data_IF_358644811271
#
_entry.id   IF_358644811271
#
_cell.length_a   1.000
_cell.length_b   1.000
_cell.length_c   1.000
_cell.angle_alpha   90.00
_cell.angle_beta   90.00
_cell.angle_gamma   90.00
#
_symmetry.space_group_name_H-M   'P 1'
#
loop_
_entity.id
_entity.type
_entity.pdbx_description
1 polymer ?
#
# COMPACT_ATOMS: atom_id res chain seq x y z
N UNK A 1 0.97 -22.29 24.10
CA UNK A 1 2.64 -22.83 24.87
C UNK A 1 3.52 -21.38 24.18
N UNK A 2 4.34 -21.19 25.28
CA UNK A 2 5.58 -20.40 25.22
C UNK A 2 6.35 -21.06 23.89
N UNK A 3 6.68 -19.71 22.96
CA UNK A 3 8.17 -20.30 22.09
C UNK A 3 9.17 -20.22 23.12
N UNK A 4 10.05 -21.11 23.00
CA UNK A 4 11.18 -21.54 23.68
C UNK A 4 12.64 -20.49 23.02
N UNK A 5 13.26 -20.15 23.62
CA UNK A 5 14.49 -19.52 22.48
C UNK A 5 14.83 -20.46 22.25
N UNK A 6 15.46 -21.68 22.16
CA UNK A 6 15.81 -22.44 20.55
C UNK A 6 14.89 -22.45 19.58
N UNK A 7 13.73 -22.55 19.77
CA UNK A 7 12.90 -22.35 18.23
C UNK A 7 13.38 -21.20 17.97
N UNK A 8 13.67 -19.72 18.46
CA UNK A 8 13.69 -18.53 18.25
C UNK A 8 15.05 -18.88 17.45
N UNK A 9 15.79 -19.06 17.96
CA UNK A 9 17.22 -19.11 17.01
C UNK A 9 17.51 -20.07 15.81
N UNK A 10 16.75 -21.04 16.01
CA UNK A 10 16.88 -21.80 15.01
C UNK A 10 15.94 -21.45 13.46
N UNK A 11 14.69 -20.52 13.68
CA UNK A 11 13.95 -20.23 12.96
C UNK A 11 14.83 -18.44 12.25
N UNK A 12 15.41 -17.87 13.35
CA UNK A 12 16.55 -16.84 13.00
C UNK A 12 17.42 -17.51 11.94
N UNK A 13 18.28 -18.83 12.86
CA UNK A 13 19.46 -19.08 11.70
C UNK A 13 18.85 -19.98 10.22
N UNK A 14 17.56 -20.22 10.12
CA UNK A 14 16.76 -20.61 8.90
C UNK A 14 16.70 -19.64 7.55
N UNK A 15 16.20 -18.55 8.64
CA UNK A 15 16.07 -17.19 7.17
C UNK A 15 17.15 -16.63 6.99
N UNK A 16 18.26 -16.68 8.20
CA UNK A 16 19.55 -15.89 7.66
C UNK A 16 20.32 -16.84 6.79
N UNK A 17 20.10 -18.18 6.74
CA UNK A 17 21.17 -19.42 5.51
C UNK A 17 20.12 -18.77 4.37
N UNK A 18 18.42 -18.77 4.13
CA UNK A 18 18.10 -18.60 3.32
C UNK A 18 18.58 -17.35 2.34
N UNK A 19 18.40 -16.21 3.24
CA UNK A 19 19.23 -14.95 2.92
C UNK A 19 20.44 -15.12 2.39
N UNK A 20 21.45 -15.48 2.91
CA UNK A 20 22.73 -15.29 2.39
C UNK A 20 22.85 -16.57 0.77
N UNK A 21 21.67 -17.45 0.81
CA UNK A 21 21.75 -17.91 -0.63
C UNK A 21 20.66 -17.80 -1.34
N UNK A 22 20.29 -16.46 -1.27
CA UNK A 22 19.72 -15.03 -2.03
C UNK A 22 20.89 -14.49 -2.17
N UNK A 23 21.91 -13.95 -1.79
CA UNK A 23 22.96 -13.21 -1.27
C UNK A 23 23.97 -13.29 -2.81
N UNK A 24 24.04 -14.90 -2.38
CA UNK A 24 25.04 -15.80 -3.02
C UNK A 24 24.18 -16.10 -4.61
N UNK A 25 23.41 -15.84 -5.10
CA UNK A 25 23.00 -15.93 -6.12
C UNK A 25 22.39 -17.73 -6.17
N UNK A 26 22.39 -18.55 -5.44
CA UNK A 26 21.72 -20.18 -5.90
C UNK A 26 20.23 -20.17 -5.93
N UNK A 27 20.19 -19.16 -5.38
CA UNK A 27 18.09 -19.24 -5.59
C UNK A 27 17.85 -17.90 -5.62
N UNK A 28 16.72 -17.86 -6.46
CA UNK A 28 16.03 -16.32 -6.48
C UNK A 28 15.55 -16.05 -5.58
N UNK A 29 14.73 -14.41 -5.09
CA UNK A 29 14.30 -13.92 -4.13
C UNK A 29 12.55 -14.40 -3.89
N UNK A 30 12.24 -14.84 -5.10
CA UNK A 30 10.64 -14.97 -5.40
C UNK A 30 10.99 -16.76 -5.58
N UNK A 31 12.08 -17.63 -6.16
CA UNK A 31 11.84 -18.99 -5.42
C UNK A 31 11.97 -19.47 -4.23
N UNK A 32 12.81 -18.57 -3.36
CA UNK A 32 13.09 -18.47 -1.55
C UNK A 32 11.39 -18.24 -0.79
N UNK A 33 11.13 -17.26 -1.46
CA UNK A 33 9.44 -17.01 -1.08
C UNK A 33 8.62 -18.35 -1.44
N UNK A 34 8.50 -18.68 -2.77
CA UNK A 34 7.60 -20.16 -2.99
C UNK A 34 7.66 -21.26 -1.95
N UNK A 35 9.20 -21.43 -2.04
CA UNK A 35 9.81 -22.64 -1.18
C UNK A 35 9.91 -22.73 0.39
N UNK A 36 10.31 -21.37 0.50
CA UNK A 36 10.48 -21.34 2.37
C UNK A 36 9.82 -20.18 2.88
N UNK A 37 8.97 -19.18 2.48
CA UNK A 37 7.89 -18.26 3.12
C UNK A 37 6.74 -19.16 3.74
N UNK A 38 6.53 -18.55 5.51
CA UNK A 38 5.57 -19.24 5.90
C UNK A 38 4.42 -18.13 5.62
N UNK A 39 4.35 -16.72 4.61
CA UNK A 39 3.45 -16.15 4.24
C UNK A 39 2.39 -16.68 3.68
N UNK A 40 1.65 -16.64 3.81
CA UNK A 40 0.54 -17.71 2.62
C UNK A 40 -0.13 -16.36 1.96
N UNK A 41 -0.21 -15.25 2.13
CA UNK A 41 -0.96 -14.44 0.84
C UNK A 41 0.17 -14.08 0.09
N UNK A 42 1.64 -13.55 0.44
CA UNK A 42 2.47 -13.54 -0.60
C UNK A 42 3.80 -14.71 -1.16
N UNK A 43 3.63 -15.76 -0.70
CA UNK A 43 4.68 -17.02 -1.46
C UNK A 43 4.64 -17.68 -2.04
N UNK A 44 3.49 -17.80 -2.66
CA UNK A 44 3.12 -18.01 -4.18
C UNK A 44 2.69 -17.14 -5.19
N UNK A 45 2.68 -15.84 -4.86
CA UNK A 45 3.41 -14.78 -6.28
C UNK A 45 5.09 -13.82 -6.15
N UNK A 46 5.70 -14.87 -5.40
CA UNK A 46 7.16 -14.57 -5.24
C UNK A 46 7.45 -13.35 -4.08
N UNK A 47 6.90 -13.56 -3.14
CA UNK A 47 6.80 -12.54 -2.19
C UNK A 47 6.38 -11.30 -2.48
N UNK A 48 5.51 -10.85 -3.37
CA UNK A 48 5.32 -9.93 -4.22
C UNK A 48 4.20 -9.27 -3.21
N UNK A 49 4.12 -8.11 -2.53
CA UNK A 49 3.23 -7.48 -2.04
C UNK A 49 1.97 -6.77 -2.75
N UNK A 50 0.48 -7.55 -2.54
CA UNK A 50 0.10 -6.90 -3.55
C UNK A 50 -1.41 -5.17 -2.01
N UNK A 51 -0.81 -4.20 -3.48
CA UNK A 51 -1.63 -3.26 -2.75
C UNK A 51 -3.39 -3.60 -2.74
N UNK A 52 -3.99 -3.06 -0.97
CA UNK A 52 -5.17 -3.81 -0.77
C UNK A 52 -6.41 -2.67 -1.74
N UNK A 53 -5.63 -1.46 -2.15
CA UNK A 53 -6.45 -0.47 -2.54
C UNK A 53 -6.53 -0.57 -4.33
N UNK A 54 -5.88 -0.87 -4.52
CA UNK A 54 -5.59 -0.97 -6.17
C UNK A 54 -5.52 -1.78 -6.99
N UNK A 55 -4.93 -2.84 -6.13
CA UNK A 55 -4.79 -4.47 -6.35
C UNK A 55 -3.54 -4.78 -7.28
N UNK A 56 -2.50 -3.83 -7.59
CA UNK A 56 -1.30 -4.02 -8.17
C UNK A 56 -0.03 -4.36 -7.21
N UNK A 57 0.91 -4.28 -7.52
CA UNK A 57 2.33 -4.55 -7.01
C UNK A 57 3.03 -3.54 -6.45
N UNK A 58 2.62 -2.00 -6.85
CA UNK A 58 2.98 -0.94 -7.06
C UNK A 58 2.50 0.16 -5.56
N UNK A 59 3.45 0.55 -4.48
CA UNK A 59 3.04 1.36 -3.35
C UNK A 59 3.67 2.78 -3.52
N UNK A 60 2.38 3.75 -3.20
CA UNK A 60 3.01 4.82 -3.55
C UNK A 60 3.29 5.18 -2.04
N UNK A 61 4.86 6.09 -2.40
CA UNK A 61 5.75 6.23 -1.21
C UNK A 61 5.32 6.81 -0.14
N UNK A 62 3.73 8.21 -0.68
CA UNK A 62 3.13 8.62 0.63
C UNK A 62 2.47 8.21 1.09
N UNK A 63 2.12 6.78 0.86
CA UNK A 63 0.38 5.90 1.56
C UNK A 63 1.18 4.46 2.26
N UNK A 64 2.44 4.27 2.05
CA UNK A 64 2.84 3.55 2.69
C UNK A 64 3.58 3.40 4.12
N UNK A 65 2.85 2.65 4.76
CA UNK A 65 3.44 2.56 6.44
C UNK A 65 4.98 2.57 6.83
N UNK A 66 4.87 3.98 7.07
CA UNK A 66 6.19 4.48 8.20
C UNK A 66 6.65 3.29 8.21
N UNK A 67 6.72 2.16 9.12
CA UNK A 67 7.85 1.39 9.36
C UNK A 67 8.46 0.23 8.53
N UNK A 68 7.26 0.09 7.01
CA UNK A 68 7.74 -0.40 6.31
C UNK A 68 8.70 0.35 5.08
N UNK A 69 8.12 1.21 5.48
CA UNK A 69 9.14 2.76 4.63
C UNK A 69 10.53 2.68 5.35
N UNK A 70 10.84 2.82 6.50
CA UNK A 70 12.09 3.06 7.09
C UNK A 70 12.76 1.22 6.53
N UNK A 71 12.40 0.39 6.88
CA UNK A 71 12.98 -0.85 6.42
C UNK A 71 13.85 -0.98 4.92
N UNK A 72 12.56 -0.09 3.94
CA UNK A 72 13.10 -0.62 2.91
C UNK A 72 14.11 0.65 1.80
N UNK A 73 13.67 1.64 2.99
CA UNK A 73 14.75 3.31 2.33
C UNK A 73 16.05 3.29 1.75
N UNK A 74 16.55 2.51 2.64
CA UNK A 74 18.14 2.25 2.42
C UNK A 74 18.72 1.17 1.00
N UNK A 75 17.80 0.29 1.09
CA UNK A 75 17.62 -1.08 -0.23
C UNK A 75 17.92 -0.39 -1.37
N UNK A 76 18.73 -0.23 -2.03
CA UNK A 76 18.80 -0.51 -3.42
C UNK A 76 17.64 -1.69 -4.48
N UNK A 77 17.52 -1.50 -5.57
CA UNK A 77 16.73 -2.34 -6.39
C UNK A 77 17.71 -3.70 -6.31
N UNK A 78 16.44 -4.75 -6.01
CA UNK A 78 16.81 -5.96 -5.96
C UNK A 78 17.85 -6.47 -4.48
N UNK A 79 18.30 -5.37 -3.88
CA UNK A 79 19.41 -6.19 -2.60
C UNK A 79 18.10 -6.22 -1.99
N UNK A 80 18.91 -7.40 -0.69
CA UNK A 80 18.34 -8.13 0.07
C UNK A 80 18.30 -7.37 1.63
N UNK A 81 17.24 -7.04 2.20
CA UNK A 81 17.38 -6.44 3.81
C UNK A 81 18.47 -7.58 4.56
N UNK A 82 18.99 -6.77 5.65
CA UNK A 82 18.99 -7.51 6.79
C UNK A 82 17.61 -8.61 7.60
N UNK A 83 18.02 -9.76 8.37
CA UNK A 83 17.18 -10.53 8.72
C UNK A 83 16.14 -9.38 10.02
N UNK A 84 15.11 -9.41 9.92
CA UNK A 84 14.59 -8.51 10.43
C UNK A 84 13.19 -9.05 11.61
N UNK A 85 13.47 -8.42 12.92
CA UNK A 85 12.36 -9.36 13.71
C UNK A 85 10.95 -8.70 13.86
N UNK A 86 10.02 -9.18 14.08
CA UNK A 86 8.40 -8.57 14.06
C UNK A 86 7.79 -9.15 14.62
N UNK A 87 6.26 -8.88 14.76
CA UNK A 87 5.89 -9.02 15.88
C UNK A 87 4.00 -9.25 15.11
N UNK A 88 3.26 -9.75 15.13
CA UNK A 88 1.96 -10.15 14.61
C UNK A 88 0.70 -10.28 15.66
N UNK A 89 -0.55 -10.10 16.03
CA UNK A 89 -1.38 -10.50 17.00
C UNK A 89 -1.30 -11.81 17.47
N UNK A 90 -0.87 -12.71 15.84
CA UNK A 90 -1.42 -14.24 16.01
C UNK A 90 0.46 -14.82 16.09
N UNK A 91 1.24 -14.35 15.51
CA UNK A 91 2.53 -14.42 16.05
C UNK A 91 3.26 -13.55 16.51
N UNK A 92 3.81 -13.77 18.03
CA UNK A 92 4.16 -12.98 18.70
C UNK A 92 5.79 -12.92 18.11
N UNK A 93 6.47 -14.07 17.20
CA UNK A 93 7.88 -13.46 16.63
C UNK A 93 7.83 -14.44 15.70
N UNK A 94 8.34 -12.71 14.75
CA UNK A 94 8.51 -13.53 13.23
C UNK A 94 9.67 -13.18 12.79
N UNK A 95 10.48 -13.74 11.84
CA UNK A 95 11.31 -13.25 10.88
C UNK A 95 11.00 -12.89 9.44
N UNK A 96 11.26 -11.71 8.93
CA UNK A 96 11.42 -10.97 7.56
C UNK A 96 12.71 -11.19 6.93
N UNK A 97 12.78 -11.04 5.63
CA UNK A 97 13.70 -9.80 5.00
C UNK A 97 12.81 -9.70 3.59
N UNK A 98 13.50 -8.38 3.19
CA UNK A 98 12.99 -7.31 2.37
C UNK A 98 13.69 -7.24 1.04
N UNK A 99 13.05 -6.82 0.00
CA UNK A 99 13.68 -6.56 -1.45
C UNK A 99 13.13 -5.68 -2.21
N UNK A 100 13.16 -4.70 -2.57
CA UNK A 100 12.43 -3.99 -3.57
C UNK A 100 12.82 -4.34 -4.75
N UNK A 101 11.68 -4.60 -5.75
CA UNK A 101 11.81 -4.81 -7.10
C UNK A 101 12.13 -3.77 -8.32
N UNK A 102 11.72 -3.06 -8.26
CA UNK A 102 11.60 -1.59 -9.01
C UNK A 102 11.14 -0.39 -7.86
N UNK A 103 11.85 0.43 -8.35
CA UNK A 103 11.89 2.36 -7.58
C UNK A 103 11.80 3.43 -9.12
N UNK A 104 10.19 4.02 -9.25
CA UNK A 104 10.06 4.91 -9.44
C UNK A 104 10.77 5.98 -8.81
N UNK A 105 11.81 6.85 -9.57
CA UNK A 105 11.40 8.43 -8.61
C UNK A 105 10.69 9.48 -8.92
N UNK A 106 10.64 10.08 -8.49
CA UNK A 106 9.86 11.47 -8.55
C UNK A 106 10.41 11.83 -9.73
N UNK A 107 9.49 12.24 -10.88
CA UNK A 107 9.47 13.04 -11.93
C UNK A 107 8.30 13.65 -12.59
N UNK A 108 8.43 14.68 -13.06
CA UNK A 108 7.22 15.45 -13.63
C UNK A 108 6.21 14.24 -14.78
N UNK A 109 5.06 14.23 -14.36
CA UNK A 109 4.17 13.49 -14.91
C UNK A 109 4.08 13.40 -16.74
N UNK A 110 4.48 12.22 -17.10
CA UNK A 110 4.61 12.19 -18.52
C UNK A 110 3.91 10.65 -18.94
N UNK A 111 2.87 11.48 -20.02
CA UNK A 111 1.83 10.58 -20.42
C UNK A 111 2.01 9.57 -21.37
N UNK A 112 3.45 9.02 -21.86
CA UNK A 112 3.99 7.76 -21.91
C UNK A 112 3.92 6.48 -21.09
N UNK A 113 4.75 7.31 -20.07
CA UNK A 113 5.05 6.34 -18.31
C UNK A 113 3.79 6.21 -17.70
N UNK A 114 2.86 7.86 -17.42
CA UNK A 114 2.13 7.69 -16.34
C UNK A 114 0.28 7.65 -16.80
N UNK A 115 0.33 7.16 -18.03
CA UNK A 115 -1.35 7.43 -18.89
C UNK A 115 -2.16 6.68 -17.99
N UNK A 116 -1.93 5.42 -17.08
CA UNK A 116 -3.36 4.95 -17.05
C UNK A 116 -3.52 5.92 -15.21
N UNK A 117 -2.87 6.54 -14.95
CA UNK A 117 -2.40 7.35 -13.65
C UNK A 117 -3.44 8.60 -13.86
N UNK A 118 -2.73 8.93 -14.66
CA UNK A 118 -3.49 10.57 -15.45
C UNK A 118 -4.96 10.01 -15.82
N UNK A 119 -5.45 9.23 -16.85
CA UNK A 119 -6.46 8.24 -16.84
C UNK A 119 -7.78 8.80 -15.84
N UNK A 120 -7.08 7.65 -14.97
CA UNK A 120 -8.01 7.15 -13.76
C UNK A 120 -8.58 9.12 -12.99
N UNK A 121 -7.40 9.83 -12.72
CA UNK A 121 -7.47 11.39 -11.97
C UNK A 121 -8.69 12.00 -12.88
N UNK A 122 -8.32 12.31 -14.26
CA UNK A 122 -8.73 12.56 -15.10
C UNK A 122 -10.64 12.19 -15.38
N UNK A 123 -10.79 10.64 -15.55
CA UNK A 123 -12.21 10.12 -15.23
C UNK A 123 -12.45 10.30 -13.58
N UNK A 124 -12.55 10.19 -12.61
CA UNK A 124 -12.35 10.86 -10.93
C UNK A 124 -12.92 12.34 -11.21
N UNK A 125 -12.42 13.32 -11.74
CA UNK A 125 -12.71 14.73 -12.09
C UNK A 125 -13.77 14.61 -12.82
N UNK A 126 -14.10 14.26 -13.82
CA UNK A 126 -15.29 13.74 -14.87
C UNK A 126 -16.24 13.24 -13.57
N UNK A 127 -16.35 12.78 -13.03
CA UNK A 127 -17.22 11.50 -11.61
C UNK A 127 -18.08 13.02 -11.34
N UNK A 128 -17.17 13.69 -10.53
CA UNK A 128 -17.36 14.52 -9.42
C UNK A 128 -18.08 16.14 -9.98
N UNK A 129 -17.42 16.22 -11.25
CA UNK A 129 -18.31 17.29 -11.96
C UNK A 129 -19.99 16.89 -12.36
N UNK A 130 -19.69 15.69 -12.50
CA UNK A 130 -20.87 15.17 -12.75
C UNK A 130 -21.82 14.90 -11.84
N UNK A 131 -21.51 14.52 -10.36
CA UNK A 131 -22.13 14.44 -9.20
C UNK A 131 -22.48 16.00 -9.08
N UNK A 132 -21.75 16.95 -8.77
CA UNK A 132 -22.06 18.44 -8.49
C UNK A 132 -22.82 18.79 -9.25
N UNK A 133 -22.94 18.71 -10.46
CA UNK A 133 -24.30 18.76 -11.41
C UNK A 133 -25.38 18.72 -10.92
N UNK A 134 -25.16 17.38 -10.80
CA UNK A 134 -26.41 16.50 -10.27
C UNK A 134 -26.49 16.68 -8.65
N UNK A 135 -26.11 17.33 -8.14
CA UNK A 135 -26.51 18.04 -6.54
C UNK A 135 -27.01 18.86 -6.95
N UNK A 136 -26.39 20.32 -7.69
CA UNK A 136 -26.88 21.51 -7.60
C UNK A 136 -28.80 21.64 -8.55
N UNK A 137 -28.97 20.74 -9.57
CA UNK A 137 -30.44 20.05 -9.81
C UNK A 137 -31.09 19.79 -9.03
N UNK A 138 -30.56 18.88 -8.12
CA UNK A 138 -31.36 17.92 -7.20
C UNK A 138 -31.62 18.75 -5.89
N UNK A 139 -30.87 19.64 -5.57
CA UNK A 139 -30.96 20.67 -4.42
C UNK A 139 -31.78 21.72 -4.85
N UNK A 140 -32.24 22.21 -6.05
CA UNK A 140 -33.06 23.09 -6.23
C UNK A 140 -34.38 22.34 -6.66
N UNK A 141 -34.78 21.28 -6.91
CA UNK A 141 -36.08 20.39 -7.15
C UNK A 141 -36.41 19.92 -5.58
N UNK A 142 -35.48 19.43 -4.92
CA UNK A 142 -36.16 19.02 -3.78
C UNK A 142 -36.50 19.91 -2.70
N UNK A 143 -37.79 19.98 -1.89
CA UNK A 143 -37.84 20.64 -0.84
C UNK A 143 -36.24 20.57 0.89
N UNK A 144 -36.03 21.34 0.98
CA UNK A 144 -34.74 21.24 1.73
C UNK A 144 -35.13 22.18 3.33
N UNK A 145 -35.21 22.34 4.56
CA UNK A 145 -35.45 22.76 5.39
C UNK A 145 -33.83 23.02 6.61
N UNK A 146 -33.62 23.35 6.69
CA UNK A 146 -32.53 23.73 7.19
C UNK A 146 -33.05 24.95 8.87
N UNK A 147 -32.84 24.32 10.43
CA UNK A 147 -33.14 25.07 11.38
C UNK A 147 -32.24 26.23 11.15
N UNK A 148 -32.75 26.78 11.62
CA UNK A 148 -32.43 28.48 11.78
C UNK A 148 -31.16 28.92 12.59
N UNK A 149 -30.62 28.23 13.13
CA UNK A 149 -29.30 27.94 13.95
C UNK A 149 -27.92 27.62 13.05
N UNK A 150 -28.27 26.79 11.83
CA UNK A 150 -27.66 26.89 10.85
C UNK A 150 -27.63 27.49 9.96
N UNK A 151 -28.59 28.26 9.67
CA UNK A 151 -28.87 28.85 8.22
C UNK A 151 -27.65 30.25 7.90
N UNK A 152 -26.59 30.13 9.02
CA UNK A 152 -25.90 31.19 8.57
C UNK A 152 -24.00 30.45 8.66
N UNK A 153 -24.15 28.95 8.47
CA UNK A 153 -23.22 28.45 8.32
C UNK A 153 -22.65 28.45 6.81
N UNK A 154 -21.65 28.79 6.45
CA UNK A 154 -20.42 28.57 5.24
C UNK A 154 -20.77 26.97 4.59
N UNK A 155 -21.48 26.87 3.61
CA UNK A 155 -21.65 25.41 2.77
C UNK A 155 -21.19 25.70 1.83
N UNK A 156 -20.91 24.37 1.17
CA UNK A 156 -19.82 24.07 0.24
C UNK A 156 -20.80 24.07 -1.14
N UNK A 157 -21.70 23.73 -0.82
CA UNK A 157 -23.72 23.52 -1.70
C UNK A 157 -24.31 24.38 -1.33
N UNK A 158 -25.06 24.74 -2.67
CA UNK A 158 -26.50 26.14 -2.29
C UNK A 158 -27.21 25.45 -1.60
N UNK A 159 -27.38 24.73 -0.30
CA UNK A 159 -28.42 23.95 0.26
C UNK A 159 -29.52 25.09 0.97
N UNK A 160 -28.60 26.33 0.66
CA UNK A 160 -30.02 27.36 1.31
C UNK A 160 -30.91 27.92 0.02
N UNK A 161 -30.49 27.64 -1.38
CA UNK A 161 -31.19 27.85 -2.77
C UNK A 161 -31.67 29.58 -2.44
N UNK A 162 -30.08 30.33 -1.96
CA UNK A 162 -30.15 31.94 -1.99
C UNK A 162 -29.78 32.30 -3.57
N UNK A 163 -30.51 32.88 -4.49
CA UNK A 163 -29.98 33.34 -5.85
C UNK A 163 -28.29 34.06 -6.01
#
# INVERSE_FOLDING_TARGET
PKVTDEAIKEAKDKIEKIRQRIVDGEISFSDAARQFSDEKETRNDGGQLINPKTQDYSFELTKMDPELYTQIQSLKDNEVSLVLQDEDRINPIKFKILTVTDRINEHEADFAKDYLKIKNLAEQDKQFKAIGKWMDEKIMDTYININGEYRNCEFTSNWLKKE
#
